data_IF_315767902283
#
_entry.id   IF_315767902283
#
_cell.length_a   1.000
_cell.length_b   1.000
_cell.length_c   1.000
_cell.angle_alpha   90.00
_cell.angle_beta   90.00
_cell.angle_gamma   90.00
#
_symmetry.space_group_name_H-M   'P 1'
#
loop_
_entity.id
_entity.type
_entity.pdbx_description
1 polymer ?
#
# COMPACT_ATOMS: atom_id res chain seq x y z
N UNK A 1 21.36 -9.97 5.43
CA UNK A 1 20.81 -10.20 6.23
C UNK A 1 19.26 -10.01 6.55
N UNK A 2 18.65 -10.92 7.27
CA UNK A 2 17.47 -10.40 7.97
C UNK A 2 17.14 -9.21 9.41
N UNK A 3 16.34 -8.06 8.88
CA UNK A 3 16.08 -7.66 9.81
C UNK A 3 15.03 -7.23 11.08
N UNK A 4 15.43 -7.53 12.20
CA UNK A 4 13.93 -6.92 13.35
C UNK A 4 13.56 -6.27 13.29
N UNK A 5 12.43 -5.96 13.72
CA UNK A 5 11.88 -4.36 13.94
C UNK A 5 11.28 -4.90 15.23
N UNK A 6 11.53 -4.39 16.08
CA UNK A 6 10.82 -4.11 17.46
C UNK A 6 9.59 -2.89 17.64
N UNK A 7 8.44 -3.15 18.95
CA UNK A 7 7.09 -2.36 19.19
C UNK A 7 7.69 -1.37 19.36
N UNK A 8 7.47 0.08 18.82
CA UNK A 8 7.47 1.31 19.11
C UNK A 8 8.78 1.73 17.84
N UNK A 9 9.32 0.63 16.99
CA UNK A 9 10.22 1.26 16.03
C UNK A 9 9.20 1.55 14.66
N UNK A 10 9.02 3.07 14.39
CA UNK A 10 8.68 3.86 13.23
C UNK A 10 9.11 2.60 11.96
N UNK A 11 8.96 1.85 11.35
CA UNK A 11 9.41 1.28 10.35
C UNK A 11 9.96 2.01 9.28
N UNK A 12 11.09 2.42 9.15
CA UNK A 12 11.17 3.66 7.84
C UNK A 12 11.52 3.01 6.83
N UNK A 13 10.39 3.02 6.11
CA UNK A 13 10.40 2.15 4.32
C UNK A 13 11.03 3.19 4.03
N UNK A 14 12.41 2.75 3.29
CA UNK A 14 13.37 2.61 2.36
C UNK A 14 13.15 2.60 1.23
N UNK A 15 12.25 3.56 0.79
CA UNK A 15 12.31 3.55 -1.29
C UNK A 15 12.86 4.46 -1.75
N UNK A 16 13.47 3.26 -2.77
CA UNK A 16 14.56 4.00 -3.21
C UNK A 16 13.98 4.43 -4.49
N UNK A 17 14.76 5.75 -4.46
CA UNK A 17 13.80 6.84 -5.56
C UNK A 17 13.28 7.95 -5.55
N UNK A 18 12.83 8.68 -6.46
CA UNK A 18 11.69 9.48 -6.56
C UNK A 18 10.33 9.02 -7.04
N UNK A 19 9.64 8.51 -6.39
CA UNK A 19 8.45 7.51 -7.02
C UNK A 19 7.55 7.26 -5.67
N UNK A 20 6.04 7.78 -6.29
CA UNK A 20 5.07 7.41 -5.50
C UNK A 20 5.17 6.20 -5.22
N UNK A 21 4.36 5.88 -4.33
CA UNK A 21 3.79 4.57 -3.50
C UNK A 21 2.58 4.36 -3.02
N UNK A 22 2.27 3.16 -2.55
CA UNK A 22 1.04 2.73 -2.14
C UNK A 22 0.61 2.14 -1.01
N UNK A 23 0.23 2.57 0.12
CA UNK A 23 0.01 1.66 1.17
C UNK A 23 -1.44 1.17 1.46
N UNK A 24 -1.51 -0.45 1.40
CA UNK A 24 -2.52 -0.85 1.73
C UNK A 24 -2.92 -1.35 3.09
N UNK A 25 -3.76 -0.98 3.95
CA UNK A 25 -4.27 -1.80 5.47
C UNK A 25 -5.03 -2.88 5.38
N UNK A 26 -5.26 -3.88 5.54
CA UNK A 26 -6.54 -4.51 5.43
C UNK A 26 -6.47 -5.44 6.89
N UNK A 27 -7.53 -5.14 7.30
CA UNK A 27 -8.09 -5.85 8.89
C UNK A 27 -8.42 -7.25 8.31
N UNK A 28 -7.60 -8.48 8.75
CA UNK A 28 -7.24 -9.68 8.42
C UNK A 28 -8.17 -10.35 10.49
N UNK A 29 -9.34 -10.96 10.19
CA UNK A 29 -9.58 -11.11 11.66
C UNK A 29 -9.59 -10.10 12.58
N UNK A 30 -8.77 -10.48 13.84
CA UNK A 30 -8.27 -9.31 14.66
C UNK A 30 -7.22 -8.20 14.47
N UNK A 31 -6.32 -9.02 13.47
CA UNK A 31 -4.94 -7.97 13.00
C UNK A 31 -5.27 -7.07 11.89
N UNK A 32 -4.18 -6.46 11.79
CA UNK A 32 -3.74 -5.39 10.44
C UNK A 32 -2.98 -5.43 10.30
N UNK A 33 -3.00 -6.22 8.71
CA UNK A 33 -2.01 -6.12 7.97
C UNK A 33 -1.47 -5.32 7.03
N UNK A 34 -0.33 -4.74 6.43
CA UNK A 34 -0.03 -3.24 5.97
C UNK A 34 1.32 -4.12 4.87
N UNK A 35 0.66 -3.42 3.50
CA UNK A 35 1.68 -3.33 2.42
C UNK A 35 1.85 -2.43 1.83
N UNK A 36 3.46 -2.51 1.12
CA UNK A 36 3.64 -1.27 0.72
C UNK A 36 3.62 -1.71 -0.87
N UNK A 37 3.53 -0.96 -1.83
CA UNK A 37 3.38 -1.40 -3.37
C UNK A 37 4.06 0.30 -3.84
N UNK A 38 5.34 -0.33 -5.03
CA UNK A 38 5.51 0.93 -5.23
C UNK A 38 4.14 1.16 -6.61
N UNK A 39 4.92 2.41 -7.56
CA UNK A 39 4.06 2.81 -8.65
C UNK A 39 4.77 2.64 -9.89
N UNK A 40 4.53 1.15 -9.84
CA UNK A 40 5.33 0.49 -11.51
C UNK A 40 4.15 -0.85 -11.37
N UNK A 41 4.26 -0.98 -13.00
CA UNK A 41 3.36 -1.77 -13.52
C UNK A 41 3.25 -3.05 -12.72
N UNK A 42 4.52 -3.17 -11.69
CA UNK A 42 4.52 -5.40 -11.77
C UNK A 42 3.88 -4.92 -10.28
N UNK A 43 4.47 -3.93 -9.29
CA UNK A 43 3.55 -3.90 -7.92
C UNK A 43 1.90 -3.39 -8.03
N UNK A 44 1.77 -3.07 -8.92
CA UNK A 44 0.36 -2.11 -9.42
C UNK A 44 -0.56 -3.49 -9.58
N UNK A 45 0.20 -4.31 -10.36
CA UNK A 45 -1.01 -5.52 -10.70
C UNK A 45 -0.51 -6.31 -9.03
N UNK A 46 -0.25 -6.68 -8.37
CA UNK A 46 -0.18 -7.36 -7.05
C UNK A 46 -0.73 -6.42 -5.71
N UNK A 47 -0.73 -5.07 -6.05
CA UNK A 47 -2.00 -4.38 -5.41
C UNK A 47 -3.07 -4.22 -5.64
N UNK A 48 -3.84 -4.87 -7.30
CA UNK A 48 -4.75 -4.84 -7.34
C UNK A 48 -5.46 -6.02 -6.90
N UNK A 49 -4.57 -7.41 -7.28
CA UNK A 49 -5.09 -8.17 -6.43
C UNK A 49 -5.32 -8.39 -4.94
N UNK A 50 -4.45 -7.97 -4.27
CA UNK A 50 -4.82 -7.77 -2.64
C UNK A 50 -6.30 -7.11 -2.68
N UNK A 51 -6.15 -6.12 -3.38
CA UNK A 51 -7.94 -5.09 -2.81
C UNK A 51 -8.80 -5.92 -3.64
N UNK A 52 -8.86 -6.73 -4.33
CA UNK A 52 -9.71 -7.93 -5.13
C UNK A 52 -9.80 -9.10 -3.72
N UNK A 53 -9.18 -9.81 -3.63
CA UNK A 53 -9.48 -10.75 -2.46
C UNK A 53 -9.67 -9.88 -1.34
N UNK A 54 -8.79 -9.13 -0.86
CA UNK A 54 -9.44 -8.45 0.63
C UNK A 54 -11.52 -8.22 0.08
N UNK A 55 -11.95 -7.16 -0.62
CA UNK A 55 -12.80 -7.14 -1.18
C UNK A 55 -13.72 -8.10 -1.24
N UNK A 56 -13.56 -9.57 -1.97
CA UNK A 56 -14.31 -10.56 -2.16
C UNK A 56 -14.49 -11.37 -0.19
N UNK A 57 -13.38 -11.32 0.15
CA UNK A 57 -13.49 -11.45 1.74
C UNK A 57 -14.48 -10.24 2.51
N UNK A 58 -14.94 -9.28 1.63
CA UNK A 58 -15.30 -8.22 2.75
C UNK A 58 -14.36 -7.67 3.93
N UNK A 59 -13.32 -7.67 3.42
CA UNK A 59 -12.44 -6.78 4.43
C UNK A 59 -12.48 -5.40 4.97
N UNK A 60 -11.83 -4.84 6.28
CA UNK A 60 -11.97 -3.33 6.19
C UNK A 60 -10.96 -3.11 5.61
N UNK A 61 -10.48 -2.13 4.53
CA UNK A 61 -9.50 -1.96 4.00
C UNK A 61 -9.10 -0.11 4.15
N UNK A 62 -7.97 0.07 4.20
CA UNK A 62 -7.80 1.60 3.92
C UNK A 62 -6.79 1.62 2.47
N UNK A 63 -6.93 2.18 1.63
CA UNK A 63 -5.83 2.09 0.29
C UNK A 63 -4.66 3.71 0.55
N UNK A 64 -3.81 4.24 0.90
CA UNK A 64 -3.27 5.84 1.22
C UNK A 64 -2.22 5.53 0.02
N UNK A 65 -2.44 6.73 -1.01
CA UNK A 65 -1.06 6.90 -2.09
C UNK A 65 -0.24 8.18 -1.24
N UNK A 66 1.31 7.97 -1.07
CA UNK A 66 2.40 8.55 -0.80
C UNK A 66 3.48 9.24 -1.72
N UNK A 67 3.05 10.44 -1.94
CA UNK A 67 3.96 11.31 -2.85
C UNK A 67 5.49 11.23 -2.27
N UNK A 68 6.20 11.00 -2.93
CA UNK A 68 7.79 11.02 -2.16
C UNK A 68 8.36 12.01 -3.53
N UNK A 69 9.56 12.91 -2.74
CA UNK A 69 10.33 13.31 -3.54
C UNK A 69 11.80 13.15 -2.47
N UNK A 70 12.95 13.16 -2.93
CA UNK A 70 14.26 13.13 -2.45
C UNK A 70 14.20 12.31 -1.38
N UNK A 71 13.40 11.26 -1.10
CA UNK A 71 13.98 9.94 -0.28
C UNK A 71 12.34 10.53 1.13
N UNK A 72 12.09 11.47 0.41
CA UNK A 72 10.43 12.17 2.02
C UNK A 72 9.57 12.11 1.16
N UNK A 73 8.22 11.57 2.17
CA UNK A 73 7.29 11.98 1.94
C UNK A 73 6.51 12.86 2.19
N UNK A 74 5.85 13.26 0.83
CA UNK A 74 5.49 15.18 0.87
C UNK A 74 4.23 15.19 1.22
N UNK A 75 3.31 14.02 1.06
CA UNK A 75 1.73 14.33 1.00
C UNK A 75 1.20 12.73 1.19
N UNK A 76 0.14 12.45 1.93
CA UNK A 76 -0.56 11.11 2.12
C UNK A 76 -1.94 11.48 1.69
N UNK A 77 -2.56 10.73 0.93
CA UNK A 77 -3.74 10.87 -0.01
C UNK A 77 -4.54 9.35 0.60
N UNK A 78 -5.85 9.71 1.50
CA UNK A 78 -6.68 8.32 1.35
C UNK A 78 -7.12 8.21 -0.07
N UNK A 79 -7.57 6.91 -0.50
CA UNK A 79 -8.20 6.55 -1.47
C UNK A 79 -9.05 5.60 -1.02
N UNK A 80 -10.02 5.81 -2.15
CA UNK A 80 -11.54 4.39 -2.13
C UNK A 80 -10.52 3.69 -2.52
N UNK A 81 -10.55 2.52 -1.77
CA UNK A 81 -10.31 1.29 -2.65
C UNK A 81 -10.80 0.45 -3.62
N UNK A 82 -12.08 0.43 -3.83
CA UNK A 82 -12.74 0.07 -4.54
C UNK A 82 -13.12 0.74 -5.72
N UNK A 83 -13.41 2.14 -5.99
CA UNK A 83 -13.00 3.44 -7.05
C UNK A 83 -11.64 2.73 -7.64
N UNK A 84 -10.41 2.82 -7.05
CA UNK A 84 -9.31 2.90 -7.36
C UNK A 84 -8.89 1.12 -7.92
N UNK A 85 -9.17 0.37 -7.58
CA UNK A 85 -9.03 -1.19 -8.29
C UNK A 85 -10.25 -1.15 -9.65
N UNK A 86 -11.07 0.21 -9.69
CA UNK A 86 -11.83 -0.53 -10.87
C UNK A 86 -10.80 0.30 -11.88
N UNK A 87 -10.26 1.75 -11.86
CA UNK A 87 -9.49 2.57 -12.76
C UNK A 87 -8.26 1.70 -12.69
N UNK A 88 -7.83 0.54 -12.14
CA UNK A 88 -6.97 -0.25 -12.80
C UNK A 88 -7.18 -1.12 -13.74
N UNK A 89 -8.13 -1.19 -14.15
CA UNK A 89 -9.27 -1.85 -15.33
C UNK A 89 -8.59 -1.37 -16.49
N UNK A 90 -8.30 -0.34 -16.80
CA UNK A 90 -7.64 0.60 -17.89
C UNK A 90 -6.79 0.32 -18.32
N UNK A 91 -6.26 -0.75 -19.66
CA UNK A 91 -4.96 -0.61 -19.75
C UNK A 91 -4.09 0.62 -20.39
#
# INVERSE_FOLDING_TARGET
MPVDIEDGDAATIAIAGETSFYVLSVVVGKELEMSVYANDPADLGELRAALEEARSAKQAMILLRADSSTGSVRSWQALDPGVFAKRLRTP
#
